data_IF_809987493713
#
_entry.id   IF_809987493713
#
_cell.length_a   1.000
_cell.length_b   1.000
_cell.length_c   1.000
_cell.angle_alpha   90.00
_cell.angle_beta   90.00
_cell.angle_gamma   90.00
#
_symmetry.space_group_name_H-M   'P 1'
#
loop_
_entity.id
_entity.type
_entity.pdbx_description
1 polymer ?
#
# COMPACT_ATOMS: atom_id res chain seq x y z
N UNK A 1 -1.77 6.17 -25.20
CA UNK A 1 -2.25 6.11 -23.85
C UNK A 1 -1.48 4.93 -23.64
N UNK A 2 -1.03 5.13 -22.00
CA UNK A 2 0.28 4.02 -21.43
C UNK A 2 -0.42 3.30 -20.04
N UNK A 3 -0.50 2.15 -20.10
CA UNK A 3 -0.97 1.58 -19.12
C UNK A 3 -0.52 1.28 -17.94
N UNK A 4 -0.25 1.10 -16.54
CA UNK A 4 0.35 1.03 -15.67
C UNK A 4 -0.05 0.68 -13.87
N UNK A 5 0.31 -0.63 -14.48
CA UNK A 5 -0.46 -1.68 -12.95
C UNK A 5 0.72 -1.50 -12.03
N UNK A 6 -0.05 -1.05 -10.50
CA UNK A 6 0.50 -0.77 -9.08
C UNK A 6 -0.11 -1.61 -7.71
N UNK A 7 0.80 -2.05 -7.85
CA UNK A 7 0.13 -3.28 -6.65
C UNK A 7 0.41 -2.13 -5.46
N UNK A 8 -0.70 -2.38 -4.45
CA UNK A 8 -0.55 -1.40 -3.22
C UNK A 8 -0.31 -2.87 -2.30
N UNK A 9 1.24 -3.17 -1.58
CA UNK A 9 1.01 -4.16 -0.27
C UNK A 9 1.51 -3.85 0.84
N UNK A 10 1.08 -4.71 1.79
CA UNK A 10 1.13 -3.75 3.57
C UNK A 10 0.77 -4.85 4.24
N UNK A 11 1.31 -5.07 5.48
CA UNK A 11 0.88 -5.64 6.41
C UNK A 11 -0.58 -4.54 7.58
N UNK A 12 -1.28 -5.96 7.94
CA UNK A 12 -2.14 -5.83 8.26
C UNK A 12 -1.99 -4.19 9.33
N UNK A 13 -3.14 -3.41 9.44
CA UNK A 13 -3.54 -2.30 9.71
C UNK A 13 -2.60 -1.18 9.46
N UNK A 14 -1.26 -1.15 8.13
CA UNK A 14 -0.19 -0.24 7.86
C UNK A 14 -0.98 0.74 7.33
N UNK A 15 -2.32 1.01 7.15
CA UNK A 15 -3.03 1.96 6.30
C UNK A 15 -2.90 1.66 4.64
N UNK A 16 -3.03 0.19 4.28
CA UNK A 16 -3.40 0.52 2.80
C UNK A 16 -4.39 0.88 2.11
N UNK A 17 -5.64 0.89 2.71
CA UNK A 17 -6.88 0.75 2.09
C UNK A 17 -7.05 2.84 2.19
N UNK A 18 -6.57 3.13 3.00
CA UNK A 18 -6.44 4.55 3.44
C UNK A 18 -5.91 5.10 2.71
N UNK A 19 -4.47 4.92 2.12
CA UNK A 19 -3.80 5.09 1.12
C UNK A 19 -4.37 4.98 -0.47
N UNK A 20 -4.82 3.82 -0.79
CA UNK A 20 -5.43 3.42 -1.94
C UNK A 20 -6.93 4.34 -2.12
N UNK A 21 -8.01 4.88 -1.05
CA UNK A 21 -8.71 6.02 -0.93
C UNK A 21 -8.55 7.18 -1.23
N UNK A 22 -7.18 7.72 -0.50
CA UNK A 22 -6.38 9.29 -1.02
C UNK A 22 -5.36 9.36 -2.48
N UNK A 23 -5.53 8.12 -2.86
CA UNK A 23 -4.97 8.18 -4.10
C UNK A 23 -6.24 8.33 -5.43
N UNK A 24 -6.94 7.84 -5.07
CA UNK A 24 -8.27 7.33 -6.14
C UNK A 24 -9.21 9.19 -5.62
N UNK A 25 -9.00 9.73 -4.52
CA UNK A 25 -9.47 11.18 -4.45
C UNK A 25 -8.80 12.21 -4.93
N UNK A 26 -7.19 11.96 -4.72
CA UNK A 26 -6.40 12.57 -5.37
C UNK A 26 -6.49 13.10 -6.89
N UNK A 27 -6.54 12.07 -7.65
CA UNK A 27 -6.57 11.71 -9.03
C UNK A 27 -8.21 12.22 -9.57
N UNK A 28 -9.61 12.22 -8.81
CA UNK A 28 -10.35 12.82 -9.00
C UNK A 28 -11.34 11.33 -9.40
N UNK A 29 -10.68 10.71 -8.88
CA UNK A 29 -11.94 9.40 -9.67
C UNK A 29 -13.03 9.24 -8.70
N UNK A 30 -12.54 9.41 -7.28
CA UNK A 30 -13.91 9.77 -6.19
C UNK A 30 -13.86 10.98 -5.91
N UNK A 31 -15.22 11.94 -5.35
CA UNK A 31 -15.55 12.53 -5.01
C UNK A 31 -15.54 13.28 -3.45
N UNK A 32 -15.71 12.04 -2.51
CA UNK A 32 -15.18 11.65 -1.64
C UNK A 32 -14.41 10.87 -0.55
N UNK A 33 -13.42 10.94 0.13
CA UNK A 33 -12.76 10.06 0.74
C UNK A 33 -13.39 8.85 1.63
N UNK A 34 -13.42 7.95 1.19
CA UNK A 34 -13.92 7.06 1.98
C UNK A 34 -13.04 6.78 3.60
N UNK A 35 -14.14 6.52 4.41
CA UNK A 35 -12.92 6.02 6.02
C UNK A 35 -13.51 4.70 6.43
N UNK A 36 -12.14 4.11 6.84
CA UNK A 36 -11.85 2.38 6.92
C UNK A 36 -13.10 2.34 8.27
N UNK A 37 -13.02 3.17 9.12
CA UNK A 37 -13.28 2.91 10.72
C UNK A 37 -15.28 3.01 10.25
N UNK A 38 -15.14 3.51 9.57
CA UNK A 38 -16.91 3.96 9.25
C UNK A 38 -17.56 3.20 8.04
N UNK A 39 -16.64 2.28 7.50
CA UNK A 39 -16.67 1.20 6.20
C UNK A 39 -17.68 1.85 5.19
N UNK A 40 -17.11 2.86 4.93
CA UNK A 40 -17.85 4.00 3.30
C UNK A 40 -16.73 3.63 2.69
N UNK A 41 -15.52 3.13 2.83
CA UNK A 41 -14.58 2.66 1.66
C UNK A 41 -15.42 2.29 0.27
N UNK A 42 -14.70 2.61 -0.79
CA UNK A 42 -15.53 2.12 -2.02
C UNK A 42 -14.44 1.13 -2.58
N UNK A 43 -13.00 0.53 -1.88
CA UNK A 43 -12.20 -0.22 -2.11
C UNK A 43 -12.51 -1.56 -1.85
N UNK A 44 -12.79 -1.99 -0.36
CA UNK A 44 -13.65 -2.30 0.28
C UNK A 44 -15.07 -3.28 -0.46
N UNK A 45 -15.14 -4.22 -1.30
CA UNK A 45 -16.53 -4.58 -1.79
C UNK A 45 -17.23 -5.15 -1.19
N UNK A 46 -16.90 -6.02 -0.20
CA UNK A 46 -17.36 -7.33 0.49
C UNK A 46 -17.58 -7.10 1.90
N UNK A 47 -18.77 -7.11 2.63
CA UNK A 47 -19.67 -6.98 4.17
C UNK A 47 -18.42 -7.64 4.56
N UNK A 48 -17.96 -8.08 4.81
CA UNK A 48 -17.18 -8.97 5.13
C UNK A 48 -15.70 -8.16 5.86
N UNK A 49 -14.99 -7.37 4.36
CA UNK A 49 -14.08 -6.68 4.32
C UNK A 49 -14.43 -5.63 5.12
N UNK A 50 -15.68 -4.97 4.72
CA UNK A 50 -16.05 -3.56 5.53
C UNK A 50 -16.16 -3.86 7.26
N UNK A 51 -16.75 -5.19 7.42
CA UNK A 51 -16.90 -5.10 9.34
C UNK A 51 -15.22 -5.62 9.53
N UNK A 52 -14.67 -5.98 8.85
CA UNK A 52 -13.25 -6.13 9.54
C UNK A 52 -12.05 -5.61 9.58
N UNK A 53 -12.37 -4.41 8.65
CA UNK A 53 -11.35 -3.55 8.36
C UNK A 53 -9.95 -3.99 7.25
N UNK A 54 -10.33 -5.44 6.43
CA UNK A 54 -10.00 -5.70 6.07
C UNK A 54 -9.61 -6.42 4.33
N UNK A 55 -8.71 -6.56 3.51
CA UNK A 55 -9.43 -6.59 2.24
C UNK A 55 -9.11 -7.83 2.11
N UNK A 56 -10.03 -8.95 1.31
CA UNK A 56 -9.91 -10.27 1.56
C UNK A 56 -9.32 -10.73 -0.01
N UNK A 57 -10.08 -10.28 -0.84
CA UNK A 57 -9.97 -10.21 -2.43
C UNK A 57 -9.10 -9.12 -3.31
N UNK A 58 -8.05 -9.62 -3.90
CA UNK A 58 -7.67 -8.42 -4.90
C UNK A 58 -8.61 -7.61 -5.64
N UNK A 59 -8.68 -6.29 -4.89
CA UNK A 59 -9.11 -5.05 -6.29
C UNK A 59 -9.13 -5.14 -7.03
N UNK A 60 -9.12 -4.54 -8.56
CA UNK A 60 -8.71 -3.38 -9.15
C UNK A 60 -9.45 -2.46 -9.65
N UNK A 61 -8.88 -0.84 -9.28
CA UNK A 61 -9.71 0.42 -9.72
C UNK A 61 -8.22 1.06 -10.29
N UNK A 62 -9.68 1.66 -10.91
CA UNK A 62 -8.59 2.42 -12.36
C UNK A 62 -8.57 3.94 -12.08
N UNK A 63 -8.13 4.69 -12.17
CA UNK A 63 -7.82 6.15 -12.66
C UNK A 63 -6.65 6.74 -13.88
N UNK A 64 -6.98 7.98 -14.45
CA UNK A 64 -6.26 8.78 -15.00
C UNK A 64 -5.51 9.52 -14.29
N UNK A 65 -4.37 9.68 -15.17
CA UNK A 65 -2.99 10.73 -14.75
C UNK A 65 -2.33 11.08 -15.63
N UNK A 66 -2.57 12.25 -16.34
CA UNK A 66 -1.79 12.62 -17.55
C UNK A 66 -2.69 12.09 -18.94
N UNK A 67 -1.44 11.38 -19.45
CA UNK A 67 -1.66 10.57 -20.43
C UNK A 67 -1.36 9.06 -19.86
N UNK A 68 -1.53 8.77 -18.77
CA UNK A 68 -1.41 6.99 -18.52
C UNK A 68 -2.81 6.97 -17.63
N UNK A 69 -3.29 5.64 -17.66
CA UNK A 69 -4.01 4.35 -17.15
C UNK A 69 -3.51 3.99 -16.05
N UNK A 70 -3.64 4.43 -15.19
CA UNK A 70 -3.12 3.66 -13.56
C UNK A 70 -4.37 2.73 -13.25
N UNK A 71 -3.74 1.12 -13.12
CA UNK A 71 -4.26 0.43 -12.14
C UNK A 71 -3.98 0.09 -11.04
N UNK A 72 -4.67 0.43 -10.11
CA UNK A 72 -4.28 -0.04 -8.44
C UNK A 72 -4.83 -1.07 -8.19
N UNK A 73 -4.12 -2.50 -8.02
CA UNK A 73 -4.38 -3.63 -7.68
C UNK A 73 -3.70 -3.68 -6.37
N UNK A 74 -5.23 -3.61 -5.77
CA UNK A 74 -5.30 -3.57 -3.80
C UNK A 74 -5.21 -4.86 -3.15
N UNK A 75 -4.25 -5.62 -3.25
CA UNK A 75 -4.03 -6.90 -2.38
C UNK A 75 -3.97 -7.25 -1.06
N UNK A 76 -4.86 -8.45 -0.35
CA UNK A 76 -4.89 -8.51 0.47
C UNK A 76 -3.84 -8.67 1.36
N UNK A 77 -3.64 -8.05 2.61
CA UNK A 77 -2.98 -7.98 3.78
C UNK A 77 -2.77 -8.61 4.78
N UNK A 78 -3.66 -9.76 4.62
CA UNK A 78 -3.60 -10.67 5.78
C UNK A 78 -3.02 -12.10 5.29
N UNK A 79 -2.05 -12.73 6.08
CA UNK A 79 -1.07 -14.03 5.71
C UNK A 79 -2.14 -15.13 5.17
N UNK A 80 -3.27 -15.30 5.72
CA UNK A 80 -3.80 -16.13 4.96
C UNK A 80 -4.53 -16.33 3.76
N UNK A 81 -4.19 -14.96 3.00
CA UNK A 81 -4.51 -14.61 1.31
C UNK A 81 -3.31 -14.55 0.86
N UNK A 82 -2.01 -14.97 1.16
CA UNK A 82 -1.08 -14.95 0.41
C UNK A 82 -0.67 -15.21 -0.75
N UNK A 83 -1.52 -16.48 -1.13
CA UNK A 83 -1.17 -16.95 -2.34
C UNK A 83 -2.16 -16.17 -3.67
N UNK A 84 -3.36 -15.53 -2.85
CA UNK A 84 -3.74 -14.49 -3.61
C UNK A 84 -3.21 -12.98 -4.06
N UNK A 85 -2.30 -12.93 -3.07
CA UNK A 85 -1.28 -11.66 -3.18
C UNK A 85 -0.30 -12.15 -3.87
N UNK A 86 0.28 -13.52 -4.27
CA UNK A 86 1.27 -13.78 -4.84
C UNK A 86 0.69 -13.95 -6.47
N UNK A 87 -0.80 -14.58 -6.77
CA UNK A 87 -1.03 -14.21 -7.72
C UNK A 87 -0.74 -12.97 -8.52
N UNK A 88 -1.34 -11.64 -7.97
CA UNK A 88 -1.46 -10.56 -8.42
C UNK A 88 -0.38 -9.64 -8.86
N UNK A 89 0.70 -10.33 -8.21
CA UNK A 89 2.07 -9.93 -8.18
C UNK A 89 1.98 -9.86 -9.84
N UNK A 90 2.09 -11.01 -10.26
CA UNK A 90 2.75 -11.16 -11.90
C UNK A 90 2.29 -10.24 -13.56
N UNK A 91 1.47 -8.98 -12.60
CA UNK A 91 1.10 -8.38 -13.68
C UNK A 91 1.46 -6.80 -13.47
N UNK A 92 2.13 -6.69 -12.19
CA UNK A 92 2.16 -5.49 -11.75
C UNK A 92 3.78 -4.76 -12.72
N UNK A 93 3.50 -3.88 -12.50
CA UNK A 93 5.02 -2.80 -13.47
C UNK A 93 5.66 -2.19 -12.62
N UNK A 94 4.66 -1.75 -11.19
CA UNK A 94 5.25 -1.59 -9.97
C UNK A 94 4.78 -1.87 -8.68
N UNK A 95 5.19 -1.27 -7.46
CA UNK A 95 4.76 -1.81 -6.62
C UNK A 95 5.13 -0.58 -5.17
N UNK A 96 3.35 -0.53 -4.47
CA UNK A 96 4.12 0.09 -3.46
C UNK A 96 3.72 -0.96 -1.77
N UNK A 97 5.35 -0.48 -1.37
CA UNK A 97 5.14 -1.29 -0.44
C UNK A 97 4.25 -0.56 1.45
N UNK A 98 3.65 -0.34 1.77
CA UNK A 98 3.16 0.12 2.86
C UNK A 98 3.46 -0.12 4.17
N UNK A 99 4.15 0.62 5.14
CA UNK A 99 4.68 0.03 6.38
C UNK A 99 4.23 1.40 7.27
N UNK A 100 3.36 0.83 8.33
CA UNK A 100 3.77 1.73 9.53
C UNK A 100 4.43 2.24 10.43
N UNK A 101 4.75 3.60 10.79
CA UNK A 101 6.14 3.95 11.04
C UNK A 101 5.58 3.49 12.76
N UNK A 102 4.83 3.20 13.49
CA UNK A 102 4.22 3.04 14.78
C UNK A 102 4.79 1.34 15.05
N UNK A 103 4.73 0.13 13.80
CA UNK A 103 4.89 -0.72 13.83
C UNK A 103 6.22 -1.31 13.34
N UNK A 104 6.66 -0.50 12.48
CA UNK A 104 7.46 -0.64 11.79
C UNK A 104 7.86 -1.74 10.43
N UNK A 105 9.11 -2.93 10.70
CA UNK A 105 9.00 -3.71 9.67
C UNK A 105 8.32 -5.09 10.23
N UNK A 106 7.61 -5.33 10.37
CA UNK A 106 7.12 -6.97 10.53
C UNK A 106 7.20 -7.81 9.43
N UNK A 107 6.93 -9.20 10.09
CA UNK A 107 7.38 -10.14 9.61
C UNK A 107 6.81 -10.32 8.24
N UNK A 108 5.60 -9.97 7.98
CA UNK A 108 4.68 -10.17 6.65
C UNK A 108 5.09 -9.49 5.43
N UNK A 109 5.82 -8.08 6.41
CA UNK A 109 6.93 -6.82 5.33
C UNK A 109 7.95 -7.53 4.58
N UNK A 110 8.54 -8.14 5.48
CA UNK A 110 9.42 -8.69 5.01
C UNK A 110 9.42 -9.91 3.56
N UNK A 111 8.16 -11.01 3.65
CA UNK A 111 7.74 -11.74 3.16
C UNK A 111 7.41 -11.76 2.17
N UNK A 112 6.52 -10.18 1.85
CA UNK A 112 6.22 -9.27 1.00
C UNK A 112 7.21 -8.69 0.03
N UNK A 113 8.10 -8.15 0.86
CA UNK A 113 9.43 -7.29 -0.01
C UNK A 113 10.16 -8.38 -0.16
N UNK A 114 10.55 -9.69 0.19
CA UNK A 114 11.05 -10.54 -0.29
C UNK A 114 10.65 -11.62 -1.61
N UNK A 115 9.47 -11.33 -1.82
CA UNK A 115 8.34 -11.63 -3.18
C UNK A 115 8.50 -10.86 -4.32
N UNK A 116 8.31 -9.07 -4.25
CA UNK A 116 8.68 -8.22 -4.76
C UNK A 116 10.31 -8.30 -5.84
N UNK A 117 11.13 -8.45 -4.57
CA UNK A 117 12.52 -8.25 -4.90
C UNK A 117 12.69 -10.23 -5.75
N UNK A 118 12.30 -11.16 -5.73
CA UNK A 118 12.21 -12.02 -6.24
C UNK A 118 11.52 -11.91 -7.94
N UNK A 119 10.83 -11.01 -7.79
CA UNK A 119 9.90 -10.94 -9.01
C UNK A 119 10.46 -10.18 -9.69
N UNK A 120 11.66 -9.02 -9.56
CA UNK A 120 12.11 -8.18 -10.25
C UNK A 120 11.16 -6.79 -10.02
N UNK A 121 10.36 -6.61 -9.32
CA UNK A 121 9.72 -5.50 -9.29
C UNK A 121 9.55 -4.46 -8.72
N UNK A 122 9.84 -3.36 -9.51
CA UNK A 122 9.97 -1.77 -9.22
C UNK A 122 9.45 -1.30 -7.82
N UNK A 123 10.14 -1.09 -6.73
CA UNK A 123 8.78 -1.04 -5.41
C UNK A 123 9.49 0.19 -4.53
N UNK A 124 8.40 1.01 -3.99
CA UNK A 124 8.37 2.18 -3.49
C UNK A 124 8.27 1.54 -2.29
N UNK A 125 8.73 2.24 -1.17
CA UNK A 125 8.50 2.15 0.18
C UNK A 125 7.91 3.21 0.83
N UNK A 126 6.53 3.22 1.14
CA UNK A 126 5.90 4.22 1.49
C UNK A 126 5.33 4.18 3.51
N UNK A 127 6.07 5.07 4.05
CA UNK A 127 6.24 4.92 5.53
C UNK A 127 4.80 6.03 5.78
N UNK A 128 4.17 5.20 6.24
CA UNK A 128 2.61 6.05 6.89
C UNK A 128 2.74 5.73 7.93
N UNK A 129 1.69 6.56 8.76
CA UNK A 129 1.18 6.95 10.23
C UNK A 129 2.62 8.01 10.88
N UNK A 130 3.13 8.50 10.12
CA UNK A 130 4.31 9.53 10.83
C UNK A 130 4.08 10.59 11.89
N UNK A 131 2.62 10.59 11.85
CA UNK A 131 1.77 11.55 12.43
C UNK A 131 1.85 11.24 13.93
N UNK A 132 1.81 10.28 14.54
CA UNK A 132 1.71 9.42 15.46
C UNK A 132 2.68 9.81 17.06
N UNK A 133 2.34 9.95 17.56
CA UNK A 133 3.64 10.56 18.99
C UNK A 133 4.03 9.36 19.05
N UNK A 134 5.51 10.07 19.61
CA UNK A 134 6.68 8.87 19.80
C UNK A 134 6.98 8.51 18.46
N UNK A 135 6.91 8.61 17.34
CA UNK A 135 7.52 8.21 16.27
C UNK A 135 9.34 9.03 16.05
N UNK A 136 9.88 7.91 15.85
CA UNK A 136 11.35 8.98 15.55
C UNK A 136 11.46 7.91 13.73
N UNK A 137 11.86 8.95 13.26
CA UNK A 137 11.92 8.46 11.85
C UNK A 137 13.16 7.54 11.04
N UNK A 138 14.41 8.24 12.11
CA UNK A 138 15.45 7.90 12.23
C UNK A 138 15.42 6.08 12.37
N UNK A 139 14.84 5.45 13.21
CA UNK A 139 14.77 4.51 13.61
C UNK A 139 14.18 3.69 12.40
N UNK A 140 12.99 4.47 12.45
CA UNK A 140 12.45 3.47 11.53
C UNK A 140 13.33 3.14 9.68
N UNK A 141 14.14 4.30 9.42
CA UNK A 141 15.11 4.21 8.63
C UNK A 141 16.10 3.07 8.51
N UNK A 142 16.17 3.25 9.40
CA UNK A 142 17.50 2.25 10.46
C UNK A 142 16.98 0.75 10.12
N UNK A 143 15.87 0.70 10.66
CA UNK A 143 14.83 -0.82 10.99
C UNK A 143 14.78 -1.27 9.37
N UNK A 144 14.16 -0.58 8.48
CA UNK A 144 13.84 -0.96 7.16
C UNK A 144 15.57 -1.16 6.65
N UNK A 145 16.40 -0.66 6.52
CA UNK A 145 17.52 -0.57 6.33
C UNK A 145 18.51 -2.10 6.39
N UNK A 146 18.09 -2.59 7.96
CA UNK A 146 18.68 -3.67 8.82
C UNK A 146 17.73 -4.92 8.34
N UNK A 147 16.82 -5.14 7.96
CA UNK A 147 15.55 -5.56 7.88
C UNK A 147 14.91 -6.00 6.30
N UNK A 148 15.13 -5.13 5.39
CA UNK A 148 14.51 -5.56 4.27
C UNK A 148 15.99 -5.42 2.82
N UNK A 149 16.21 -3.68 3.27
CA UNK A 149 17.18 -3.55 1.74
C UNK A 149 18.30 -2.75 2.17
N UNK A 150 19.72 -2.82 2.32
CA UNK A 150 20.28 -1.35 2.41
C UNK A 150 20.75 -0.17 1.29
N UNK A 151 19.87 -0.89 0.22
CA UNK A 151 20.07 -0.42 -1.48
C UNK A 151 18.45 0.55 -1.64
N UNK A 152 18.42 1.72 -0.71
CA UNK A 152 17.21 2.58 -1.37
C UNK A 152 18.00 3.99 -1.06
N UNK A 153 17.04 4.63 -1.94
CA UNK A 153 17.19 6.29 -1.63
C UNK A 153 15.89 6.52 -0.95
N UNK A 154 16.26 7.76 -0.11
CA UNK A 154 15.17 7.95 0.88
C UNK A 154 14.23 9.42 0.05
N UNK A 155 13.76 9.63 -0.25
CA UNK A 155 12.65 10.46 -0.62
C UNK A 155 12.15 11.32 0.27
N UNK A 156 11.87 12.82 0.63
CA UNK A 156 11.28 13.50 1.49
C UNK A 156 9.80 13.92 0.93
N UNK A 157 8.71 13.60 0.69
CA UNK A 157 7.95 14.34 0.20
C UNK A 157 6.97 14.80 1.58
N UNK A 158 6.72 16.29 2.09
CA UNK A 158 6.06 16.81 2.95
C UNK A 158 5.02 16.99 2.12
N UNK A 159 4.12 15.89 2.57
CA UNK A 159 2.29 16.08 2.75
C UNK A 159 2.03 17.14 3.78
N UNK A 160 2.02 18.42 4.02
CA UNK A 160 1.10 18.68 4.95
C UNK A 160 -0.21 18.34 4.62
N UNK A 161 -0.69 17.19 5.64
CA UNK A 161 -2.41 17.48 5.81
C UNK A 161 -2.56 18.73 6.39
N UNK A 162 -3.38 19.49 5.32
CA UNK A 162 -4.49 20.79 5.98
C UNK A 162 -5.57 19.99 6.41
#
# INVERSE_FOLDING_TARGET
>A
MKIINIGILAHVDAGKTTLTESLLYTSGAIAEQGNVDKGTTRTDTMILERQRGITIQTAVTSFYWNDYKINIVDTPGHMDFLTEAYRSLSVLDGAVLVISAKDGVQAQTRILFHALQKMDIPTIIFINKIDQNGIDLQCVYQSIKDKLTSDMTVSYTHLRAH
#
